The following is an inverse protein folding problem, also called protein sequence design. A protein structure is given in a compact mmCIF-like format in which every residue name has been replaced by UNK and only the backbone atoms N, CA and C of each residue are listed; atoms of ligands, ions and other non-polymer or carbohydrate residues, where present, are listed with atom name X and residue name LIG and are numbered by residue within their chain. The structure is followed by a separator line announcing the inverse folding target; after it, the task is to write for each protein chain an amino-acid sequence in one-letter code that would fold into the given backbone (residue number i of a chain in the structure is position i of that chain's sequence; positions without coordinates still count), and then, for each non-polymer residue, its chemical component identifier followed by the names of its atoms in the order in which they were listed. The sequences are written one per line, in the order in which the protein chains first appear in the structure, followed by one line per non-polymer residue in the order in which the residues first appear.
data_IF_720557643397
#
_entry.id   IF_720557643397
#
_cell.length_a   1.000
_cell.length_b   1.000
_cell.length_c   1.000
_cell.angle_alpha   90.00
_cell.angle_beta   90.00
_cell.angle_gamma   90.00
#
_symmetry.space_group_name_H-M   'P 1'
#
loop_
_entity.id
_entity.type
_entity.pdbx_description
1 polymer ?
#
# COMPACT_ATOMS: atom_id res chain seq x y z
N UNK A 1 -34.54 15.96 -68.32
CA UNK A 1 -34.13 16.42 -66.95
C UNK A 1 -33.89 15.54 -66.26
N UNK A 2 -32.47 15.33 -65.86
CA UNK A 2 -31.95 13.91 -64.34
C UNK A 2 -32.14 14.10 -63.23
N UNK A 3 -32.35 13.25 -62.41
CA UNK A 3 -31.28 13.32 -61.17
C UNK A 3 -30.49 12.22 -60.84
N UNK A 4 -29.34 12.14 -60.21
CA UNK A 4 -28.34 11.13 -59.67
C UNK A 4 -28.42 10.07 -59.18
N UNK A 5 -27.82 8.98 -59.42
CA UNK A 5 -26.62 8.24 -59.15
C UNK A 5 -26.60 7.60 -57.57
N UNK A 6 -27.06 6.47 -57.11
CA UNK A 6 -26.81 5.72 -56.01
C UNK A 6 -24.97 5.93 -55.41
N UNK A 7 -24.74 5.42 -53.93
CA UNK A 7 -23.93 4.70 -53.82
C UNK A 7 -24.57 3.67 -52.75
N UNK A 8 -24.36 2.62 -51.93
CA UNK A 8 -24.77 1.60 -51.19
C UNK A 8 -23.04 0.67 -50.83
N UNK A 9 -22.88 0.93 -49.42
CA UNK A 9 -21.85 -0.10 -49.08
C UNK A 9 -22.53 -0.96 -47.75
N UNK A 10 -21.90 -2.22 -47.40
CA UNK A 10 -21.98 -3.14 -47.23
C UNK A 10 -21.86 -4.05 -45.90
N UNK A 11 -22.82 -4.94 -45.34
CA UNK A 11 -23.00 -5.22 -43.81
C UNK A 11 -21.33 -6.20 -43.59
N UNK A 12 -21.31 -6.25 -42.25
CA UNK A 12 -20.69 -7.88 -41.81
C UNK A 12 -21.14 -7.72 -40.35
N UNK A 13 -21.97 -9.12 -40.06
CA UNK A 13 -22.31 -8.82 -38.42
C UNK A 13 -22.19 -10.56 -38.57
N UNK A 14 -21.39 -11.42 -37.87
CA UNK A 14 -20.91 -12.46 -37.85
C UNK A 14 -21.75 -12.84 -36.46
N UNK A 15 -22.34 -13.96 -36.15
CA UNK A 15 -23.40 -14.81 -35.01
C UNK A 15 -22.84 -15.86 -35.56
N UNK A 16 -22.35 -16.36 -34.09
CA UNK A 16 -21.43 -18.37 -33.91
C UNK A 16 -22.29 -18.34 -32.91
N UNK A 17 -23.34 -19.11 -33.27
CA UNK A 17 -23.70 -20.19 -32.18
C UNK A 17 -23.52 -21.39 -32.81
N UNK A 18 -23.02 -22.65 -31.58
CA UNK A 18 -22.93 -23.92 -31.27
C UNK A 18 -23.39 -24.66 -30.50
N UNK A 19 -23.86 -25.69 -30.66
CA UNK A 19 -24.92 -26.45 -30.08
C UNK A 19 -24.33 -27.31 -28.51
N UNK A 20 -25.11 -27.87 -27.88
CA UNK A 20 -25.35 -28.73 -26.59
C UNK A 20 -25.32 -30.13 -27.23
N UNK A 21 -24.50 -30.89 -26.65
CA UNK A 21 -24.16 -32.03 -26.90
C UNK A 21 -24.30 -33.22 -25.42
N UNK A 22 -25.22 -33.96 -25.02
CA UNK A 22 -25.28 -34.63 -23.49
C UNK A 22 -24.51 -35.68 -23.94
N UNK A 23 -23.40 -36.13 -23.00
CA UNK A 23 -22.62 -37.30 -23.10
C UNK A 23 -22.07 -37.94 -22.15
N UNK A 24 -22.28 -39.32 -21.41
CA UNK A 24 -22.29 -39.52 -20.24
C UNK A 24 -20.88 -40.15 -19.83
N UNK A 25 -20.41 -40.12 -18.76
CA UNK A 25 -19.39 -41.16 -17.53
C UNK A 25 -18.33 -42.02 -18.22
N UNK A 26 -17.39 -41.73 -17.91
CA UNK A 26 -16.73 -42.81 -17.23
C UNK A 26 -15.38 -41.83 -16.27
N UNK A 27 -15.14 -42.78 -15.63
CA UNK A 27 -13.94 -42.88 -13.98
C UNK A 27 -12.54 -42.73 -14.36
N UNK A 28 -11.68 -41.72 -13.97
CA UNK A 28 -10.63 -42.56 -13.56
C UNK A 28 -9.89 -41.67 -12.55
N UNK A 29 -9.60 -42.36 -11.39
CA UNK A 29 -9.01 -42.25 -10.29
C UNK A 29 -7.62 -41.73 -10.56
N UNK A 30 -7.08 -40.29 -9.72
CA UNK A 30 -5.49 -40.34 -9.80
C UNK A 30 -5.50 -39.58 -8.48
N UNK A 31 -5.08 -40.46 -7.22
CA UNK A 31 -4.53 -39.73 -6.00
C UNK A 31 -3.31 -38.70 -6.52
N UNK A 32 -2.77 -37.87 -5.53
CA UNK A 32 -1.45 -37.52 -5.45
C UNK A 32 -1.47 -36.91 -4.02
N UNK A 33 -1.58 -36.76 -2.89
CA UNK A 33 -0.74 -35.85 -1.72
C UNK A 33 -1.77 -34.48 -1.44
N UNK A 34 -2.38 -34.27 -0.52
CA UNK A 34 -2.42 -33.56 0.61
C UNK A 34 -0.85 -33.28 1.44
N UNK A 35 -0.20 -32.71 1.70
CA UNK A 35 0.83 -32.45 2.64
C UNK A 35 0.50 -31.44 3.52
N UNK A 36 0.01 -32.13 4.48
CA UNK A 36 -0.34 -31.20 5.69
C UNK A 36 0.85 -31.15 6.37
N UNK A 37 1.21 -29.29 6.21
CA UNK A 37 2.31 -29.35 7.39
C UNK A 37 1.86 -28.62 8.80
N UNK A 38 1.64 -29.83 10.02
CA UNK A 38 1.62 -29.19 10.96
C UNK A 38 2.79 -29.99 11.51
N UNK A 39 3.86 -28.81 12.30
CA UNK A 39 4.47 -28.90 13.12
C UNK A 39 5.32 -27.94 13.70
N UNK A 40 4.53 -27.00 15.10
CA UNK A 40 5.79 -27.23 15.98
C UNK A 40 7.10 -26.16 15.91
N UNK A 41 6.83 -25.01 16.84
CA UNK A 41 7.95 -24.17 17.74
C UNK A 41 7.35 -23.67 18.70
N UNK A 42 7.72 -24.48 19.60
CA UNK A 42 7.67 -24.16 20.87
C UNK A 42 7.88 -22.80 21.41
N UNK A 43 6.71 -23.49 22.85
CA UNK A 43 6.25 -22.16 23.76
C UNK A 43 7.82 -21.98 24.78
N UNK A 44 8.38 -20.97 24.50
CA UNK A 44 9.31 -20.86 25.87
C UNK A 44 8.96 -19.58 26.42
N UNK A 45 8.22 -19.89 27.47
CA UNK A 45 7.83 -17.89 28.31
C UNK A 45 8.88 -17.87 29.21
N UNK A 46 9.83 -17.16 29.71
CA UNK A 46 9.87 -16.57 30.73
C UNK A 46 11.09 -15.05 30.99
N UNK A 47 10.40 -14.21 31.73
CA UNK A 47 11.36 -12.90 31.96
C UNK A 47 10.58 -11.63 31.81
N UNK A 48 9.16 -11.28 32.77
CA UNK A 48 9.30 -9.94 32.86
C UNK A 48 10.49 -9.60 33.69
N UNK A 49 11.05 -8.28 33.56
CA UNK A 49 11.92 -7.45 34.34
C UNK A 49 11.56 -6.17 34.21
N UNK A 50 10.92 -5.41 35.20
CA UNK A 50 10.83 -3.96 35.35
C UNK A 50 12.28 -3.09 35.28
N UNK A 51 12.15 -1.76 35.82
CA UNK A 51 13.46 -1.11 35.45
C UNK A 51 13.45 -0.97 36.95
N UNK A 52 15.02 -0.72 37.19
CA UNK A 52 15.77 -0.32 38.39
C UNK A 52 16.18 1.07 38.37
N UNK A 53 15.77 2.05 39.19
CA UNK A 53 16.04 3.37 39.61
C UNK A 53 17.35 3.34 40.26
N UNK A 54 18.67 4.39 39.78
CA UNK A 54 19.44 4.43 40.77
C UNK A 54 19.61 6.10 40.88
N UNK A 55 19.07 7.05 41.65
CA UNK A 55 19.50 7.90 42.23
C UNK A 55 20.17 8.50 42.85
N UNK A 56 21.25 9.73 43.07
CA UNK A 56 22.55 10.11 42.97
C UNK A 56 22.74 11.44 42.44
N UNK A 57 22.21 12.55 43.33
CA UNK A 57 22.71 14.03 43.56
C UNK A 57 22.87 14.52 42.63
N UNK A 58 22.25 15.92 42.45
CA UNK A 58 22.58 17.54 42.67
C UNK A 58 23.40 18.21 43.54
N UNK A 59 23.31 19.34 43.49
CA UNK A 59 23.06 20.60 42.98
C UNK A 59 24.18 21.61 42.61
N UNK A 60 24.81 22.22 41.16
CA UNK A 60 24.90 24.21 41.14
C UNK A 60 26.07 25.25 41.72
N UNK A 61 26.22 26.01 41.01
CA UNK A 61 26.44 27.16 40.55
C UNK A 61 27.50 27.92 40.56
N UNK A 62 28.15 28.26 39.58
CA UNK A 62 28.54 29.99 39.23
C UNK A 62 29.90 30.11 38.41
N UNK A 63 30.08 30.88 37.09
CA UNK A 63 30.31 32.07 37.22
C UNK A 63 30.24 32.34 35.57
N UNK A 64 29.89 33.95 35.46
CA UNK A 64 29.28 34.63 34.29
C UNK A 64 30.70 35.12 33.82
N UNK A 65 30.84 35.37 32.12
CA UNK A 65 31.21 36.59 31.96
C UNK A 65 31.08 37.14 30.26
N UNK A 66 30.30 38.14 29.93
CA UNK A 66 29.93 38.46 28.58
C UNK A 66 31.15 39.16 27.19
N UNK A 67 31.18 39.28 26.48
CA UNK A 67 31.10 40.14 25.26
C UNK A 67 32.61 40.22 24.39
N UNK A 68 32.09 39.56 23.02
CA UNK A 68 31.88 41.01 21.89
C UNK A 68 33.58 41.46 21.01
N UNK A 69 33.55 41.01 19.96
CA UNK A 69 33.11 42.28 18.95
C UNK A 69 33.86 41.24 17.79
N UNK A 70 33.02 41.23 16.59
CA UNK A 70 32.72 41.75 15.22
C UNK A 70 34.23 42.02 14.49
N UNK A 71 34.93 41.59 13.03
CA UNK A 71 35.45 42.21 12.22
C UNK A 71 35.12 41.48 10.76
N UNK A 72 34.77 42.25 9.97
CA UNK A 72 34.44 42.18 8.85
C UNK A 72 35.54 41.57 7.53
N UNK A 73 35.27 40.78 6.75
CA UNK A 73 35.78 41.13 5.02
C UNK A 73 34.91 40.57 3.85
N UNK A 74 34.49 41.33 2.87
CA UNK A 74 33.77 41.34 2.09
C UNK A 74 34.72 40.24 1.05
N UNK A 75 34.06 39.61 -0.40
CA UNK A 75 34.24 39.75 -1.80
C UNK A 75 33.25 39.06 -2.06
N UNK A 76 32.36 39.79 -3.13
CA UNK A 76 31.53 40.18 -4.56
C UNK A 76 32.15 38.66 -5.12
N UNK A 77 31.44 37.78 -6.15
CA UNK A 77 29.86 38.30 -7.09
C UNK A 77 29.13 37.18 -7.70
N UNK A 78 28.69 37.39 -8.87
CA UNK A 78 26.80 37.33 -8.85
C UNK A 78 26.04 36.24 -9.16
N UNK A 79 24.89 35.95 -9.06
CA UNK A 79 23.51 35.66 -9.64
C UNK A 79 23.47 34.08 -11.11
N UNK A 80 22.77 33.52 -10.92
CA UNK A 80 21.74 33.37 -11.63
C UNK A 80 20.68 32.18 -11.17
N UNK A 81 19.58 32.09 -11.42
CA UNK A 81 18.38 31.39 -11.58
C UNK A 81 17.38 30.59 -10.71
N UNK A 82 16.09 31.43 -10.38
CA UNK A 82 15.04 30.79 -10.55
C UNK A 82 15.26 29.95 -9.06
N UNK A 83 14.37 30.90 -8.04
CA UNK A 83 13.37 30.15 -6.82
C UNK A 83 12.08 29.94 -7.22
N UNK A 84 11.53 29.09 -7.60
CA UNK A 84 10.22 28.17 -8.06
C UNK A 84 9.73 28.32 -6.11
N UNK A 85 9.17 29.56 -5.27
CA UNK A 85 8.91 29.70 -4.40
C UNK A 85 7.64 28.81 -3.76
N UNK A 86 7.29 27.45 -3.78
CA UNK A 86 6.27 26.87 -3.31
C UNK A 86 5.96 27.18 -1.60
N UNK A 87 4.96 27.45 -1.69
CA UNK A 87 4.19 27.72 -0.17
C UNK A 87 4.42 26.48 0.78
N UNK A 88 4.29 27.62 2.68
CA UNK A 88 5.39 26.94 3.34
C UNK A 88 3.20 26.24 4.18
N UNK A 89 3.59 24.90 3.22
CA UNK A 89 2.49 23.84 4.26
C UNK A 89 2.81 22.92 4.28
N UNK A 90 3.25 22.20 5.27
CA UNK A 90 2.20 21.35 6.57
C UNK A 90 3.05 21.77 8.08
N UNK A 91 2.97 22.55 8.16
CA UNK A 91 3.41 22.36 10.45
C UNK A 91 2.00 22.14 10.65
N UNK A 92 0.98 21.38 9.97
CA UNK A 92 -0.02 20.30 10.63
C UNK A 92 0.07 19.72 11.71
N UNK A 93 -0.35 20.19 12.89
CA UNK A 93 -0.48 19.74 14.27
C UNK A 93 -2.11 18.50 13.55
N UNK A 94 -1.84 17.74 13.41
CA UNK A 94 -3.01 16.51 13.18
C UNK A 94 -3.92 16.82 13.81
N UNK A 95 -5.41 16.84 13.85
CA UNK A 95 -6.18 16.58 15.19
C UNK A 95 -5.86 15.01 15.65
N UNK A 96 -5.68 14.38 17.07
CA UNK A 96 -5.64 13.03 17.66
C UNK A 96 -7.18 12.85 16.83
N UNK A 97 -7.12 12.26 15.92
CA UNK A 97 -8.11 10.71 15.53
C UNK A 97 -8.56 10.27 16.70
N UNK A 98 -9.93 10.65 17.36
CA UNK A 98 -10.20 9.18 18.08
C UNK A 98 -11.00 8.17 17.51
N UNK A 99 -9.99 6.77 17.86
CA UNK A 99 -10.66 5.58 16.48
C UNK A 99 -11.68 5.17 17.80
N UNK A 100 -13.04 4.74 17.48
CA UNK A 100 -13.46 4.57 18.49
C UNK A 100 -13.75 2.34 18.26
N UNK A 101 -13.28 2.12 19.26
CA UNK A 101 -13.85 0.71 19.09
C UNK A 101 -15.20 -0.07 19.05
N UNK A 102 -15.24 -1.17 18.57
CA UNK A 102 -16.42 -2.11 18.11
C UNK A 102 -15.66 -3.71 18.36
N UNK A 103 -16.42 -4.40 18.22
CA UNK A 103 -16.60 -6.23 17.87
C UNK A 103 -17.33 -6.63 17.04
N UNK A 104 -16.86 -7.27 15.80
CA UNK A 104 -17.57 -7.92 14.95
C UNK A 104 -17.94 -9.68 14.97
N UNK A 105 -19.50 -10.58 15.46
CA UNK A 105 -19.30 -11.70 15.71
C UNK A 105 -18.64 -12.37 14.26
N UNK A 106 -17.96 -13.39 14.52
CA UNK A 106 -17.42 -14.35 14.04
C UNK A 106 -17.65 -15.30 13.34
N UNK A 107 -18.32 -16.17 12.54
CA UNK A 107 -18.49 -18.04 11.97
C UNK A 107 -17.29 -18.58 12.58
N UNK A 108 -17.28 -18.85 13.51
CA UNK A 108 -16.27 -20.15 13.60
C UNK A 108 -16.14 -20.49 12.94
N UNK A 109 -15.27 -21.46 12.18
CA UNK A 109 -15.11 -22.42 11.11
C UNK A 109 -14.81 -23.77 11.76
N UNK A 110 -15.00 -24.15 12.85
CA UNK A 110 -14.86 -25.38 13.64
C UNK A 110 -16.31 -26.15 13.67
N UNK A 111 -17.33 -25.71 13.79
CA UNK A 111 -18.75 -26.15 13.50
C UNK A 111 -18.77 -27.80 12.57
N UNK A 112 -17.89 -28.32 12.19
CA UNK A 112 -17.91 -29.60 11.73
C UNK A 112 -17.53 -31.05 12.01
N UNK A 113 -17.80 -30.91 13.98
CA UNK A 113 -17.85 -31.72 14.76
C UNK A 113 -18.42 -31.38 15.80
N UNK A 114 -19.79 -31.83 15.72
CA UNK A 114 -20.70 -32.05 16.73
C UNK A 114 -20.64 -33.21 17.83
N UNK A 115 -19.87 -32.31 18.73
CA UNK A 115 -20.17 -33.28 20.14
C UNK A 115 -19.88 -32.58 21.34
N UNK A 116 -20.36 -31.16 21.28
CA UNK A 116 -20.88 -30.57 22.53
C UNK A 116 -21.40 -29.13 22.49
N UNK A 117 -22.33 -28.57 23.07
CA UNK A 117 -22.87 -27.19 22.69
C UNK A 117 -22.44 -26.48 24.03
N UNK A 118 -21.19 -25.99 23.40
CA UNK A 118 -20.68 -24.21 24.06
C UNK A 118 -20.36 -23.39 22.86
N UNK A 119 -21.38 -22.63 22.72
CA UNK A 119 -21.41 -21.86 21.69
C UNK A 119 -20.86 -20.56 22.13
N UNK A 120 -19.39 -20.88 21.83
CA UNK A 120 -18.39 -19.86 22.43
C UNK A 120 -18.30 -18.51 20.84
N UNK A 121 -19.44 -17.61 20.39
CA UNK A 121 -19.16 -16.47 19.43
C UNK A 121 -17.60 -15.80 19.59
N UNK A 122 -16.97 -16.57 18.45
CA UNK A 122 -15.73 -15.19 18.50
C UNK A 122 -15.94 -14.29 17.70
N UNK A 123 -15.63 -13.22 18.75
CA UNK A 123 -15.68 -11.98 18.27
C UNK A 123 -14.27 -11.33 18.05
N UNK A 124 -14.17 -10.73 17.30
CA UNK A 124 -13.14 -9.69 16.26
C UNK A 124 -13.13 -8.32 17.08
N UNK A 125 -12.16 -8.13 17.05
CA UNK A 125 -12.14 -6.49 17.59
C UNK A 125 -11.56 -5.89 16.44
N UNK A 126 -12.44 -4.89 16.42
CA UNK A 126 -12.11 -3.39 15.03
C UNK A 126 -11.67 -2.23 15.64
N UNK A 127 -11.49 -1.33 14.89
CA UNK A 127 -11.66 -0.03 15.11
C UNK A 127 -11.68 0.97 13.96
N UNK A 128 -12.49 2.01 14.02
CA UNK A 128 -12.96 2.50 13.21
C UNK A 128 -12.29 4.20 13.22
N UNK A 129 -12.05 4.78 12.48
CA UNK A 129 -11.83 6.65 12.16
C UNK A 129 -13.46 7.34 12.47
N UNK A 130 -13.86 6.98 11.92
CA UNK A 130 -15.21 8.27 11.64
C UNK A 130 -16.66 7.56 12.37
N UNK A 131 -17.23 9.04 12.64
CA UNK A 131 -18.83 8.23 13.21
C UNK A 131 -19.78 7.30 12.20
N UNK A 132 -20.50 6.69 12.44
CA UNK A 132 -21.71 6.64 11.62
C UNK A 132 -22.74 6.93 11.43
N UNK A 133 -23.63 7.23 10.29
CA UNK A 133 -22.95 7.18 8.81
C UNK A 133 -21.99 7.75 7.81
N UNK A 134 -20.98 6.96 7.55
CA UNK A 134 -19.75 7.50 6.58
C UNK A 134 -18.80 7.18 5.48
N UNK A 135 -18.83 7.13 5.01
CA UNK A 135 -18.15 6.30 3.42
C UNK A 135 -17.21 5.80 4.04
N UNK A 136 -16.97 4.60 4.43
CA UNK A 136 -15.41 3.50 4.45
C UNK A 136 -14.78 3.58 3.41
N UNK A 137 -13.69 4.28 3.84
CA UNK A 137 -12.68 4.35 2.41
C UNK A 137 -11.78 3.13 2.16
N UNK A 138 -11.26 2.49 3.18
CA UNK A 138 -10.37 1.55 3.50
C UNK A 138 -10.43 0.46 4.30
N UNK A 139 -10.53 -0.90 4.21
CA UNK A 139 -10.87 -1.92 5.35
C UNK A 139 -9.17 -1.96 5.35
N UNK A 140 -8.90 -2.38 6.56
CA UNK A 140 -7.45 -2.58 6.79
C UNK A 140 -6.94 -3.27 8.23
N UNK A 141 -5.87 -4.16 7.84
CA UNK A 141 -5.40 -5.25 8.90
C UNK A 141 -3.84 -5.31 8.91
N UNK A 142 -3.35 -5.50 10.48
CA UNK A 142 -1.96 -5.14 10.78
C UNK A 142 -1.17 -7.04 10.22
N UNK A 143 0.45 -6.31 10.79
CA UNK A 143 1.44 -7.68 10.16
C UNK A 143 1.13 -9.17 11.26
N UNK A 144 2.01 -9.54 11.06
CA UNK A 144 2.28 -10.70 11.68
C UNK A 144 2.93 -10.12 13.42
N UNK A 145 2.11 -11.00 14.39
CA UNK A 145 2.76 -10.68 16.01
C UNK A 145 2.30 -9.25 16.44
N UNK A 146 1.80 -8.26 15.57
CA UNK A 146 1.17 -7.39 16.19
C UNK A 146 -0.39 -7.37 16.36
N UNK A 147 -1.14 -6.42 16.76
CA UNK A 147 -2.52 -6.12 16.76
C UNK A 147 -2.80 -4.77 16.26
N UNK A 148 -3.91 -3.80 16.49
CA UNK A 148 -4.44 -2.63 16.26
C UNK A 148 -3.79 -1.55 17.21
N UNK A 149 -2.62 -1.76 18.16
CA UNK A 149 -1.53 -1.02 18.30
C UNK A 149 -0.60 -0.70 17.97
N UNK A 150 0.06 -1.15 17.56
CA UNK A 150 1.28 -1.76 16.85
C UNK A 150 1.38 -0.26 16.11
N UNK A 151 3.29 0.43 16.56
CA UNK A 151 2.82 1.84 15.95
C UNK A 151 2.54 1.81 14.70
N UNK A 152 3.48 1.10 13.53
CA UNK A 152 2.96 1.28 12.43
C UNK A 152 1.76 1.12 11.43
N UNK A 153 0.41 0.85 12.09
CA UNK A 153 -0.67 0.79 12.30
C UNK A 153 -1.21 2.00 12.68
N UNK A 154 -0.91 2.07 13.70
CA UNK A 154 -1.55 3.36 14.39
C UNK A 154 -0.92 4.67 13.76
N UNK A 155 0.36 5.12 13.42
CA UNK A 155 0.82 5.91 12.52
C UNK A 155 0.03 6.47 10.95
N UNK A 156 0.34 4.99 10.44
CA UNK A 156 -0.52 5.08 8.86
C UNK A 156 -2.04 5.35 8.79
N UNK A 157 -2.65 4.86 10.22
CA UNK A 157 -4.04 4.65 10.41
C UNK A 157 -4.83 6.36 10.83
N UNK A 158 -3.85 7.11 11.77
CA UNK A 158 -3.82 8.21 11.57
C UNK A 158 -3.81 9.46 10.74
N UNK A 159 -2.79 8.86 9.94
CA UNK A 159 -2.36 9.83 8.55
C UNK A 159 -3.14 9.75 7.53
N UNK A 160 -4.17 8.63 7.79
CA UNK A 160 -4.83 7.96 6.79
C UNK A 160 -6.66 9.03 6.89
N UNK A 161 -6.72 8.85 8.78
CA UNK A 161 -7.75 9.52 8.99
C UNK A 161 -7.81 11.32 9.20
N UNK A 162 -6.61 12.01 8.93
CA UNK A 162 -6.23 13.22 8.91
C UNK A 162 -6.99 13.76 7.60
N UNK A 163 -7.20 12.95 6.87
CA UNK A 163 -7.31 13.68 5.26
C UNK A 163 -9.00 13.73 5.67
N UNK A 164 -9.74 13.47 6.23
CA UNK A 164 -11.14 13.24 6.25
C UNK A 164 -11.28 11.54 5.55
N UNK A 165 -10.65 11.16 5.31
CA UNK A 165 -11.03 9.46 5.03
C UNK A 165 -11.32 8.61 6.08
N UNK A 166 -12.41 7.83 5.44
CA UNK A 166 -12.84 6.77 6.73
C UNK A 166 -12.07 5.52 6.34
N UNK A 167 -11.40 5.02 7.69
CA UNK A 167 -10.55 3.85 7.83
C UNK A 167 -11.52 2.82 8.97
N UNK A 168 -11.73 1.69 8.57
CA UNK A 168 -11.83 0.69 9.64
C UNK A 168 -10.98 -0.40 9.37
N UNK A 169 -10.07 -0.97 10.66
CA UNK A 169 -9.56 -1.55 11.14
C UNK A 169 -9.77 -2.71 11.72
N UNK A 170 -9.16 -4.02 11.67
CA UNK A 170 -9.72 -5.28 12.60
C UNK A 170 -8.68 -6.02 12.63
N UNK A 171 -8.42 -6.83 13.72
CA UNK A 171 -7.47 -7.68 14.63
C UNK A 171 -7.53 -9.44 13.92
N UNK A 172 -7.20 -9.37 13.11
CA UNK A 172 -6.84 -11.07 12.40
C UNK A 172 -6.04 -11.88 13.22
N UNK A 173 -6.12 -12.68 12.81
CA UNK A 173 -5.49 -14.02 13.52
C UNK A 173 -3.92 -14.24 12.63
N UNK A 174 -2.92 -15.12 12.93
CA UNK A 174 -2.00 -15.42 12.58
C UNK A 174 -2.28 -16.36 11.06
N UNK A 175 -3.38 -16.77 11.09
CA UNK A 175 -3.58 -17.63 9.70
C UNK A 175 -4.23 -16.57 8.73
N UNK A 176 -3.63 -16.63 7.24
CA UNK A 176 -3.60 -15.70 6.29
C UNK A 176 -4.63 -16.11 5.40
N UNK A 177 -5.20 -17.20 5.64
CA UNK A 177 -6.54 -17.31 4.79
C UNK A 177 -8.03 -17.33 5.71
N UNK A 178 -7.84 -17.20 7.11
CA UNK A 178 -8.89 -17.07 8.01
C UNK A 178 -8.79 -15.24 8.12
N UNK A 179 -7.87 -14.58 8.18
CA UNK A 179 -7.73 -13.40 8.27
C UNK A 179 -8.17 -12.93 6.98
N UNK A 180 -7.61 -13.15 5.64
CA UNK A 180 -8.40 -12.88 4.41
C UNK A 180 -10.39 -12.90 4.32
N UNK A 181 -10.57 -13.84 4.90
CA UNK A 181 -12.09 -14.51 5.26
C UNK A 181 -12.38 -13.17 6.02
N UNK A 182 -12.54 -12.98 6.93
CA UNK A 182 -12.50 -11.71 7.92
C UNK A 182 -12.86 -10.01 7.01
N UNK A 183 -12.26 -9.73 5.62
CA UNK A 183 -12.51 -8.66 5.09
C UNK A 183 -13.76 -8.50 4.48
N UNK A 184 -14.76 -9.73 4.20
CA UNK A 184 -15.56 -9.90 3.94
C UNK A 184 -16.51 -9.70 5.25
N UNK A 185 -16.14 -10.15 6.00
CA UNK A 185 -17.47 -10.16 7.33
C UNK A 185 -16.87 -8.89 7.56
N UNK A 186 -16.48 -8.17 7.78
CA UNK A 186 -16.01 -6.44 7.94
C UNK A 186 -16.77 -5.81 6.95
N UNK A 187 -16.60 -6.03 5.94
CA UNK A 187 -17.37 -5.04 4.70
C UNK A 187 -18.92 -5.36 4.95
N UNK A 188 -19.45 -6.90 5.30
CA UNK A 188 -20.82 -6.62 5.28
C UNK A 188 -21.27 -5.92 6.39
N UNK A 189 -20.48 -5.93 7.70
CA UNK A 189 -21.14 -5.14 9.01
C UNK A 189 -20.97 -3.67 8.62
N UNK A 190 -20.01 -3.09 8.09
CA UNK A 190 -20.30 -1.69 7.60
C UNK A 190 -20.85 -1.64 6.38
N UNK A 191 -21.91 -2.04 5.77
CA UNK A 191 -22.85 -2.13 4.64
C UNK A 191 -24.11 -1.87 5.66
N UNK A 192 -24.13 -3.28 6.58
CA UNK A 192 -25.44 -3.15 6.88
C UNK A 192 -25.31 -1.99 8.40
N UNK A 193 -24.46 -1.31 9.09
CA UNK A 193 -24.23 0.22 9.65
C UNK A 193 -24.47 1.26 8.76
N UNK A 194 -24.47 0.91 7.43
CA UNK A 194 -24.67 2.62 6.46
C UNK A 194 -23.15 3.36 6.25
N UNK A 195 -22.61 2.58 6.96
CA UNK A 195 -20.77 3.03 6.57
C UNK A 195 -20.70 2.62 5.08
N UNK A 196 -21.18 1.59 4.51
CA UNK A 196 -20.63 1.88 3.28
C UNK A 196 -22.18 1.54 1.76
N UNK A 197 -22.62 2.37 0.69
CA UNK A 197 -23.29 1.94 0.18
C UNK A 197 -23.55 0.77 -0.38
N UNK A 198 -24.34 0.10 -0.75
CA UNK A 198 -24.81 -1.11 -1.14
C UNK A 198 -24.80 -0.47 -2.77
N UNK A 199 -24.02 -1.59 -3.82
CA UNK A 199 -23.80 -1.20 -4.89
C UNK A 199 -25.53 -1.42 -5.60
N UNK A 200 -26.50 -2.12 -4.89
CA UNK A 200 -27.34 -2.73 -5.65
C UNK A 200 -28.57 -1.75 -5.05
N UNK A 201 -28.39 -0.37 -4.06
CA UNK A 201 -29.02 0.30 -4.28
C UNK A 201 -29.45 1.47 -5.33
N UNK A 202 -28.72 1.59 -6.27
CA UNK A 202 -28.55 2.20 -7.74
C UNK A 202 -29.40 1.99 -8.57
N UNK A 203 -30.61 1.05 -8.33
CA UNK A 203 -31.83 0.79 -9.53
C UNK A 203 -32.42 1.34 -8.91
N UNK A 204 -32.85 2.59 -9.32
CA UNK A 204 -34.24 3.22 -9.08
C UNK A 204 -35.53 2.27 -9.61
N UNK A 205 -36.56 1.81 -8.54
CA UNK A 205 -37.99 1.41 -8.85
C UNK A 205 -38.81 2.61 -9.19
N UNK A 206 -39.19 2.57 -10.37
CA UNK A 206 -40.58 3.77 -10.46
C UNK A 206 -41.89 2.82 -10.06
N UNK A 207 -41.77 2.98 -9.10
CA UNK A 207 -43.31 2.17 -8.56
C UNK A 207 -43.97 2.84 -7.49
N UNK A 208 -45.38 3.78 -7.50
CA UNK A 208 -45.91 3.26 -5.95
C UNK A 208 -46.97 4.76 -6.34
N UNK A 209 -47.68 4.70 -7.02
CA UNK A 209 -49.28 5.34 -6.80
C UNK A 209 -49.77 4.88 -5.57
N UNK A 210 -49.98 6.12 -5.03
CA UNK A 210 -50.99 6.52 -4.26
C UNK A 210 -52.28 7.60 -4.48
N UNK A 211 -53.55 7.32 -4.51
CA UNK A 211 -54.23 8.20 -4.50
C UNK A 211 -54.22 8.71 -3.24
N UNK A 212 -55.42 9.88 -2.90
CA UNK A 212 -55.55 10.66 -1.90
C UNK A 212 -56.68 11.61 -2.51
N UNK A 213 -57.84 11.11 -2.45
CA UNK A 213 -58.99 12.11 -2.48
C UNK A 213 -59.37 12.89 -1.49
N UNK A 214 -58.91 14.18 -1.79
CA UNK A 214 -59.87 14.72 -0.54
C UNK A 214 -60.20 16.10 -1.31
N UNK A 215 -61.67 16.14 -1.36
CA UNK A 215 -62.64 17.42 -2.12
C UNK A 215 -61.98 19.13 -1.09
N UNK A 216 -62.45 19.47 -2.41
CA UNK A 216 -62.96 21.13 -2.42
C UNK A 216 -61.87 22.44 -2.26
N UNK A 217 -62.30 23.30 -2.80
CA UNK A 217 -62.10 24.64 -3.38
C UNK A 217 -61.22 24.56 -4.22
N UNK A 218 -60.89 25.45 -5.04
CA UNK A 218 -60.20 26.03 -6.58
C UNK A 218 -59.72 27.32 -5.33
N UNK A 219 -58.64 27.56 -5.27
CA UNK A 219 -57.76 29.29 -5.27
C UNK A 219 -56.42 28.91 -6.74
N UNK A 220 -56.62 30.01 -7.29
CA UNK A 220 -55.44 29.84 -7.79
C UNK A 220 -53.67 30.57 -7.43
N UNK A 221 -53.07 29.95 -7.39
CA UNK A 221 -51.77 30.96 -6.98
C UNK A 221 -50.59 30.33 -7.51
N UNK A 222 -50.23 31.19 -8.81
CA UNK A 222 -49.16 30.97 -9.54
C UNK A 222 -48.39 31.55 -8.57
N UNK A 223 -47.08 30.14 -8.45
CA UNK A 223 -45.51 30.15 -8.06
C UNK A 223 -45.12 29.26 -8.87
N UNK A 224 -44.05 30.32 -9.40
CA UNK A 224 -42.71 29.95 -10.52
C UNK A 224 -41.96 29.47 -8.83
N UNK A 225 -41.54 27.86 -9.51
CA UNK A 225 -40.43 27.52 -8.60
C UNK A 225 -39.67 27.02 -9.74
N UNK A 226 -38.20 27.32 -9.63
CA UNK A 226 -37.78 26.92 -10.52
C UNK A 226 -36.58 25.87 -9.95
N UNK A 227 -36.90 24.32 -9.73
CA UNK A 227 -36.18 23.33 -9.02
C UNK A 227 -35.64 22.72 -10.47
N UNK A 228 -34.23 22.77 -10.94
CA UNK A 228 -33.48 22.36 -12.00
C UNK A 228 -32.65 21.57 -11.56
N UNK A 229 -33.61 20.06 -11.03
CA UNK A 229 -33.67 18.63 -11.26
C UNK A 229 -31.90 18.80 -11.66
N UNK A 230 -30.80 18.77 -10.46
CA UNK A 230 -29.43 17.65 -10.65
C UNK A 230 -29.08 16.73 -10.33
N UNK A 231 -29.90 15.50 -10.98
CA UNK A 231 -29.18 14.10 -10.43
C UNK A 231 -27.85 13.66 -9.93
N UNK A 232 -27.30 14.61 -8.58
CA UNK A 232 -26.36 13.99 -8.26
C UNK A 232 -26.14 12.93 -8.66
N UNK A 233 -25.44 11.57 -9.27
CA UNK A 233 -24.93 10.34 -9.18
C UNK A 233 -23.72 10.53 -8.43
N UNK A 234 -23.93 10.13 -7.11
CA UNK A 234 -22.05 10.16 -5.86
C UNK A 234 -22.15 8.60 -6.69
N UNK A 235 -20.62 8.92 -7.08
CA UNK A 235 -19.64 7.77 -7.47
C UNK A 235 -19.78 6.73 -6.38
N UNK A 236 -20.09 5.68 -7.09
CA UNK A 236 -20.11 4.46 -6.25
C UNK A 236 -18.93 4.64 -5.23
N UNK A 237 -18.86 4.55 -4.06
CA UNK A 237 -17.86 4.79 -3.27
C UNK A 237 -16.95 3.24 -3.10
N UNK A 238 -16.10 2.75 -3.82
CA UNK A 238 -15.65 1.67 -3.80
C UNK A 238 -14.84 1.50 -2.72
N UNK A 239 -14.94 0.55 -1.21
CA UNK A 239 -14.08 0.55 -0.25
C UNK A 239 -13.07 0.23 -1.08
N UNK A 240 -11.88 -0.06 -0.55
CA UNK A 240 -10.25 -0.94 -0.57
C UNK A 240 -10.19 -1.42 0.65
N UNK A 241 -9.37 -2.83 -0.12
CA UNK A 241 -8.90 -3.40 1.09
C UNK A 241 -7.61 -3.10 1.10
N UNK A 242 -6.97 -3.21 2.55
CA UNK A 242 -5.38 -3.42 2.64
C UNK A 242 -4.87 -3.66 3.88
N UNK A 243 -3.62 -4.01 3.80
CA UNK A 243 -2.77 -4.35 5.87
C UNK A 243 -1.20 -4.10 5.31
N UNK A 244 -1.32 -4.65 6.53
CA UNK A 244 0.27 -4.71 6.82
C UNK A 244 1.39 -5.82 6.61
N UNK A 245 2.22 -6.54 5.47
CA UNK A 245 2.90 -7.38 5.70
C UNK A 245 1.97 -8.42 5.85
N UNK A 246 1.71 -9.56 6.71
CA UNK A 246 0.69 -10.51 6.52
C UNK A 246 -0.56 -10.42 6.06
N UNK A 247 -1.06 -9.08 6.43
CA UNK A 247 -2.36 -8.52 6.26
C UNK A 247 -2.38 -7.77 4.63
N UNK A 248 -1.06 -7.37 4.57
CA UNK A 248 -1.31 -6.98 2.73
C UNK A 248 -1.51 -8.20 2.23
N UNK A 249 -0.63 -9.41 2.90
CA UNK A 249 -0.79 -10.88 2.01
C UNK A 249 -2.28 -11.19 2.15
N UNK A 250 -3.03 -10.80 2.99
CA UNK A 250 -4.75 -11.63 3.20
C UNK A 250 -5.22 -10.56 2.62
N UNK A 251 -5.11 -9.47 2.45
CA UNK A 251 -6.15 -8.10 1.71
C UNK A 251 -6.11 -9.19 -0.09
N UNK A 252 -4.89 -9.34 -0.75
CA UNK A 252 -4.82 -9.59 -1.65
C UNK A 252 -5.56 -11.12 -2.28
N UNK A 253 -5.43 -11.86 -0.94
CA UNK A 253 -5.68 -13.16 -0.90
C UNK A 253 -7.51 -12.67 -1.09
N UNK A 254 -8.18 -11.94 -0.19
CA UNK A 254 -9.43 -11.64 -0.06
C UNK A 254 -9.93 -10.76 -1.32
N UNK A 255 -9.69 -9.87 -2.54
CA UNK A 255 -9.68 -9.27 -3.12
C UNK A 255 -10.03 -10.46 -4.65
N UNK A 256 -9.08 -11.95 -4.22
CA UNK A 256 -9.39 -12.56 -5.61
C UNK A 256 -11.00 -13.51 -5.11
N UNK A 257 -11.36 -13.11 -4.10
CA UNK A 257 -12.56 -13.76 -4.04
C UNK A 257 -13.98 -12.86 -3.98
N UNK A 258 -13.57 -11.43 -3.71
CA UNK A 258 -14.18 -10.66 -3.25
C UNK A 258 -14.40 -9.43 -4.85
N UNK A 259 -15.04 -9.78 -6.25
CA UNK A 259 -14.96 -8.80 -7.30
C UNK A 259 -15.33 -7.60 -6.88
N UNK A 260 -16.06 -6.84 -6.24
CA UNK A 260 -16.24 -5.79 -5.58
C UNK A 260 -14.81 -4.63 -5.38
N UNK A 261 -14.40 -5.53 -5.12
CA UNK A 261 -13.34 -5.02 -4.55
C UNK A 261 -12.03 -4.16 -5.61
N UNK A 262 -11.60 -2.79 -6.17
CA UNK A 262 -11.39 -2.51 -7.36
C UNK A 262 -9.97 -1.53 -6.57
N UNK A 263 -9.69 -1.74 -5.63
CA UNK A 263 -8.36 -0.90 -5.05
C UNK A 263 -7.69 -1.29 -4.01
N UNK A 264 -6.42 -1.63 -4.20
CA UNK A 264 -5.50 -2.45 -3.03
C UNK A 264 -4.66 -1.76 -2.64
N UNK A 265 -3.91 -1.48 -0.99
CA UNK A 265 -3.43 -0.47 -0.37
C UNK A 265 -2.64 -1.77 0.66
N UNK A 266 -1.04 -1.27 0.05
CA UNK A 266 -0.33 -2.93 0.27
C UNK A 266 1.00 -2.25 1.05
N UNK A 267 1.15 -2.02 2.03
CA UNK A 267 1.85 -1.93 3.55
C UNK A 267 3.28 -2.48 3.44
N UNK A 268 4.08 -2.69 3.34
CA UNK A 268 5.15 -3.89 3.71
C UNK A 268 5.03 -4.92 2.99
N UNK A 269 4.79 -5.11 1.74
CA UNK A 269 3.99 -6.69 1.40
C UNK A 269 5.06 -7.61 1.25
N UNK A 270 5.42 -8.90 1.97
CA UNK A 270 6.16 -9.93 2.37
C UNK A 270 6.16 -10.75 0.85
N UNK A 271 7.02 -9.79 -0.31
CA UNK A 271 6.82 -10.19 -0.82
C UNK A 271 7.93 -11.70 -1.73
N UNK A 272 8.78 -11.52 -0.52
CA UNK A 272 10.24 -13.04 -0.08
C UNK A 272 9.73 -13.59 1.13
N UNK A 273 9.37 -14.92 1.23
CA UNK A 273 9.26 -15.33 2.59
C UNK A 273 10.67 -15.44 3.57
N UNK A 274 10.39 -15.31 4.69
CA UNK A 274 11.27 -15.42 5.35
C UNK A 274 12.54 -16.84 5.06
N UNK A 275 11.89 -17.38 4.60
CA UNK A 275 12.75 -18.57 3.94
C UNK A 275 13.25 -18.70 2.50
N UNK A 276 13.02 -17.26 1.93
CA UNK A 276 13.63 -16.83 1.20
C UNK A 276 12.24 -17.11 -0.30
N UNK A 277 11.23 -18.35 -0.02
CA UNK A 277 10.42 -18.21 -1.50
C UNK A 277 9.52 -17.50 -1.65
N UNK A 278 9.28 -17.41 -3.47
CA UNK A 278 8.77 -15.99 -3.74
C UNK A 278 7.32 -16.29 -3.29
N UNK A 279 6.30 -14.58 -3.53
CA UNK A 279 5.06 -14.79 -3.33
C UNK A 279 4.76 -13.81 -4.01
N UNK A 280 5.29 -14.00 -5.25
CA UNK A 280 4.41 -13.02 -6.89
C UNK A 280 3.09 -13.75 -7.33
N UNK A 281 2.97 -15.04 -7.21
CA UNK A 281 2.07 -15.29 -8.25
C UNK A 281 0.54 -14.77 -7.85
N UNK A 282 0.57 -14.66 -6.67
CA UNK A 282 -0.82 -14.18 -6.24
C UNK A 282 -1.27 -12.74 -6.32
N UNK A 283 -0.47 -11.86 -6.99
CA UNK A 283 -0.09 -10.88 -7.31
C UNK A 283 -0.15 -10.75 -9.17
N UNK A 284 0.29 -11.60 -9.41
CA UNK A 284 0.43 -12.32 -11.30
C UNK A 284 -0.92 -12.42 -11.42
N UNK A 285 -1.76 -12.88 -10.36
CA UNK A 285 -2.81 -13.30 -10.76
C UNK A 285 -4.36 -12.08 -10.59
N UNK A 286 -4.01 -11.44 -9.93
CA UNK A 286 -4.91 -9.75 -9.72
C UNK A 286 -5.55 -9.69 -11.07
N UNK A 287 -6.61 -9.46 -11.33
CA UNK A 287 -7.50 -8.68 -12.49
C UNK A 287 -6.68 -7.62 -13.02
N UNK A 288 -6.86 -6.97 -14.11
CA UNK A 288 -6.94 -6.04 -14.90
C UNK A 288 -7.52 -4.61 -14.59
N UNK A 289 -8.47 -5.05 -14.01
CA UNK A 289 -9.26 -3.96 -12.96
C UNK A 289 -9.07 -3.67 -11.91
N UNK A 290 -7.84 -4.10 -11.32
CA UNK A 290 -7.66 -3.58 -10.05
C UNK A 290 -6.50 -2.93 -9.76
N UNK A 291 -6.56 -1.99 -9.26
CA UNK A 291 -5.36 -0.78 -8.93
C UNK A 291 -4.73 -0.78 -7.57
N UNK A 292 -3.37 -1.25 -7.58
CA UNK A 292 -2.58 -1.55 -6.05
C UNK A 292 -1.88 -0.23 -6.17
N UNK A 293 -1.71 -0.07 -4.25
CA UNK A 293 -0.46 0.96 -3.87
C UNK A 293 0.36 -0.02 -3.50
N UNK A 294 1.49 -0.04 -3.51
CA UNK A 294 2.65 -0.71 -2.76
C UNK A 294 3.09 0.07 -1.88
N UNK A 295 3.26 0.38 -0.67
CA UNK A 295 4.37 1.26 0.31
C UNK A 295 5.19 0.17 0.81
N UNK A 296 6.63 0.75 0.68
CA UNK A 296 7.68 -0.15 0.93
C UNK A 296 9.36 0.78 0.70
N UNK A 297 9.32 0.34 2.05
CA UNK A 297 11.01 0.72 2.31
C UNK A 297 12.27 0.71 1.60
N UNK A 298 13.04 0.99 1.02
CA UNK A 298 13.86 0.53 0.26
C UNK A 298 15.16 -0.20 0.92
N UNK A 299 14.81 -0.70 2.23
CA UNK A 299 16.00 -1.61 3.55
C UNK A 299 14.83 -2.91 3.82
N UNK A 300 13.49 -3.11 3.24
CA UNK A 300 12.50 -3.96 3.08
C UNK A 300 12.98 -5.45 2.76
N UNK A 301 14.24 -6.10 3.51
CA UNK A 301 14.33 -7.25 2.87
C UNK A 301 13.39 -8.49 2.50
N UNK A 302 12.47 -8.10 2.82
CA UNK A 302 11.15 -8.94 2.57
C UNK A 302 9.96 -8.51 1.11
N UNK A 303 10.48 -7.78 0.42
CA UNK A 303 10.19 -6.89 -0.62
C UNK A 303 11.46 -5.99 -1.02
N UNK A 304 12.17 -6.62 -1.64
CA UNK A 304 13.59 -5.87 -2.61
C UNK A 304 12.77 -5.39 -3.67
N UNK A 305 13.11 -3.97 -3.76
CA UNK A 305 13.16 -2.96 -4.60
C UNK A 305 12.86 -3.81 -5.91
N UNK A 306 13.55 -4.16 -6.35
CA UNK A 306 14.05 -4.62 -7.51
C UNK A 306 13.25 -5.63 -8.31
N UNK A 307 13.24 -6.79 -6.91
CA UNK A 307 12.28 -7.61 -7.45
C UNK A 307 10.70 -7.35 -7.20
N UNK A 308 10.05 -6.42 -6.53
CA UNK A 308 9.26 -5.66 -6.52
C UNK A 308 8.54 -5.32 -7.88
N UNK A 309 9.64 -4.60 -8.47
CA UNK A 309 9.70 -3.83 -9.90
C UNK A 309 9.57 -5.33 -11.09
N UNK A 310 10.24 -6.08 -11.29
CA UNK A 310 10.15 -7.07 -11.99
C UNK A 310 9.21 -7.56 -11.91
N UNK A 311 8.05 -7.66 -10.73
CA UNK A 311 6.49 -8.08 -10.50
C UNK A 311 5.89 -7.48 -10.88
N UNK A 312 5.83 -6.20 -11.08
CA UNK A 312 4.89 -5.02 -10.90
C UNK A 312 5.38 -4.81 -13.17
N UNK A 313 6.01 -4.85 -13.23
CA UNK A 313 5.85 -5.23 -14.64
C UNK A 313 5.46 -6.49 -15.64
N UNK A 314 5.12 -7.62 -14.51
CA UNK A 314 4.66 -8.40 -15.19
C UNK A 314 2.76 -8.87 -14.76
N UNK A 315 2.67 -7.77 -13.98
CA UNK A 315 1.22 -7.71 -13.66
C UNK A 315 0.16 -7.04 -14.47
N UNK A 316 -1.07 -7.67 -14.49
CA UNK A 316 -2.41 -7.28 -15.57
C UNK A 316 -2.53 -6.34 -14.67
N UNK A 317 -2.81 -6.13 -13.16
CA UNK A 317 -3.26 -4.71 -12.55
C UNK A 317 -2.22 -3.75 -12.61
N UNK A 318 -2.65 -2.72 -12.57
CA UNK A 318 -2.04 -1.13 -12.62
C UNK A 318 -1.42 -1.10 -11.22
N UNK A 319 -0.58 -0.55 -11.45
CA UNK A 319 0.37 -0.67 -10.17
C UNK A 319 1.06 0.71 -9.80
N UNK A 320 0.80 1.34 -8.15
CA UNK A 320 1.81 2.75 -7.50
C UNK A 320 2.62 2.16 -6.73
N UNK A 321 3.39 2.77 -6.70
CA UNK A 321 4.79 2.79 -5.56
C UNK A 321 4.84 4.03 -4.73
N UNK A 322 5.03 3.95 -3.48
CA UNK A 322 5.84 4.73 -2.47
C UNK A 322 6.72 3.80 -1.69
N UNK A 323 8.04 4.27 -2.15
CA UNK A 323 9.82 3.60 -1.56
C UNK A 323 9.34 4.79 -0.28
N UNK A 324 9.30 4.14 0.61
CA UNK A 324 10.53 4.86 1.82
C UNK A 324 11.91 4.69 2.35
N UNK A 325 12.35 5.79 1.86
CA UNK A 325 14.16 6.05 1.96
C UNK A 325 14.40 5.69 3.08
N UNK A 326 15.26 5.09 3.76
CA UNK A 326 15.80 4.21 4.92
C UNK A 326 14.72 3.05 5.75
N UNK A 327 13.55 2.81 5.07
CA UNK A 327 12.93 2.08 5.67
C UNK A 327 12.83 0.58 5.97
N UNK A 328 12.99 0.22 7.28
CA UNK A 328 13.00 -1.54 6.98
C UNK A 328 11.47 -2.33 6.73
N UNK A 329 11.87 -3.42 6.87
CA UNK A 329 9.70 -3.98 6.67
C UNK A 329 8.96 -3.87 7.98
N UNK A 330 9.29 -3.21 8.90
CA UNK A 330 8.47 -2.51 10.13
C UNK A 330 7.55 -1.07 10.30
N UNK A 331 8.57 -0.62 8.41
CA UNK A 331 8.14 0.78 8.16
C UNK A 331 9.18 1.62 9.30
N UNK A 332 10.13 1.39 10.19
CA UNK A 332 11.36 2.18 10.91
C UNK A 332 12.08 2.85 9.99
N UNK A 333 12.48 4.02 10.07
CA UNK A 333 13.35 4.85 9.12
C UNK A 333 14.72 5.20 10.29
N UNK A 334 15.99 4.65 9.57
CA UNK A 334 16.90 4.51 9.57
C UNK A 334 18.22 5.54 9.14
N UNK A 335 18.51 5.75 9.51
CA UNK A 335 19.98 6.87 8.71
C UNK A 335 20.22 8.41 8.86
N UNK A 336 19.35 8.69 10.11
CA UNK A 336 19.21 10.35 10.29
C UNK A 336 19.24 10.42 12.03
N UNK A 337 18.87 12.05 12.40
CA UNK A 337 18.40 12.50 13.53
C UNK A 337 17.02 11.97 13.76
N UNK A 338 16.22 12.01 15.21
CA UNK A 338 15.35 12.10 15.17
C UNK A 338 14.42 10.76 15.37
N UNK A 339 15.16 9.55 14.82
CA UNK A 339 14.66 8.65 14.20
C UNK A 339 12.87 7.95 14.87
N UNK A 340 12.84 8.51 16.11
CA UNK A 340 11.14 7.61 16.59
C UNK A 340 9.88 8.97 15.87
N UNK A 341 10.51 10.15 15.95
CA UNK A 341 9.87 11.30 15.49
C UNK A 341 9.80 10.96 13.85
N UNK A 342 10.43 10.81 13.29
CA UNK A 342 10.79 10.36 11.91
C UNK A 342 9.46 8.96 10.98
N UNK A 343 10.01 8.11 12.45
CA UNK A 343 9.14 6.77 12.06
C UNK A 343 7.85 7.15 12.04
N UNK A 344 7.47 8.26 13.21
CA UNK A 344 5.59 8.16 13.41
C UNK A 344 5.29 9.11 12.26
N UNK A 345 6.07 10.25 12.04
CA UNK A 345 5.78 11.37 10.85
C UNK A 345 5.68 10.24 9.64
N UNK A 346 6.43 9.66 9.03
CA UNK A 346 6.42 9.29 7.70
C UNK A 346 5.50 7.94 7.40
N UNK A 347 5.12 7.22 8.63
CA UNK A 347 4.04 6.43 8.89
C UNK A 347 3.13 7.25 8.73
N UNK A 348 3.02 8.11 9.50
CA UNK A 348 1.32 9.31 8.97
C UNK A 348 1.32 9.94 7.95
N UNK A 349 2.85 10.32 6.92
CA UNK A 349 2.56 10.24 5.67
C UNK A 349 2.15 9.10 4.56
N UNK A 350 2.75 7.98 5.10
CA UNK A 350 2.36 7.39 4.36
C UNK A 350 0.96 6.92 3.86
N UNK A 351 0.11 7.29 5.30
CA UNK A 351 -1.50 7.34 5.04
C UNK A 351 -2.31 8.43 4.51
N UNK A 352 -1.54 9.51 4.95
CA UNK A 352 -2.29 10.41 3.88
C UNK A 352 -1.97 10.40 2.67
N UNK A 353 -0.77 9.93 2.03
CA UNK A 353 -0.74 9.64 0.50
C UNK A 353 -1.36 8.62 0.24
N UNK A 354 -1.76 7.12 0.92
CA UNK A 354 -2.78 6.26 0.66
C UNK A 354 -4.46 6.71 0.81
N UNK A 355 -4.65 7.58 1.55
CA UNK A 355 -5.98 8.10 1.62
C UNK A 355 -6.16 9.02 0.06
N UNK A 356 -5.54 10.07 0.30
CA UNK A 356 -5.56 11.16 -1.36
C UNK A 356 -5.63 10.02 -2.58
N UNK A 357 -4.88 8.78 -3.03
CA UNK A 357 -4.20 8.18 -4.00
C UNK A 357 -5.63 7.13 -4.15
N UNK A 358 -6.14 7.19 -3.00
CA UNK A 358 -8.24 6.19 -3.11
C UNK A 358 -8.87 7.38 -3.27
N UNK A 359 -8.90 8.43 -3.35
CA UNK A 359 -9.72 9.47 -3.78
C UNK A 359 -9.62 10.06 -5.34
N UNK A 360 -8.49 10.16 -5.28
CA UNK A 360 -7.75 10.44 -7.28
C UNK A 360 -6.35 10.12 -7.24
N UNK A 361 -6.02 9.45 -8.04
CA UNK A 361 -4.92 8.67 -8.37
C UNK A 361 -4.36 9.55 -9.78
N UNK A 362 -3.49 10.37 -10.05
CA UNK A 362 -2.59 10.11 -11.51
C UNK A 362 -2.80 8.60 -12.70
N UNK A 363 -2.55 8.48 -13.32
CA UNK A 363 -3.04 7.28 -14.23
C UNK A 363 -1.47 7.32 -14.70
N UNK A 364 -0.60 8.37 -14.86
CA UNK A 364 0.54 8.42 -15.72
C UNK A 364 1.74 7.90 -14.78
N UNK A 365 1.67 9.11 -13.21
CA UNK A 365 2.43 9.24 -12.70
C UNK A 365 2.22 8.37 -11.19
N UNK A 366 3.16 7.47 -11.37
CA UNK A 366 2.94 6.25 -10.51
C UNK A 366 4.01 5.86 -9.56
N UNK A 367 5.26 6.31 -9.18
CA UNK A 367 6.14 6.35 -8.41
C UNK A 367 6.13 7.96 -7.89
N UNK A 368 6.67 7.16 -6.56
CA UNK A 368 6.89 8.29 -5.32
C UNK A 368 8.23 8.05 -4.33
N UNK A 369 9.05 8.95 -3.72
CA UNK A 369 10.18 8.21 -2.96
C UNK A 369 9.66 9.45 -1.57
N UNK A 370 9.48 8.67 -0.65
CA UNK A 370 9.05 9.58 0.52
C UNK A 370 10.58 9.23 1.21
N UNK A 371 10.80 10.84 1.97
CA UNK A 371 11.97 10.50 3.40
C UNK A 371 11.93 11.35 4.19
N UNK A 372 12.41 11.06 5.38
CA UNK A 372 12.73 11.74 6.56
C UNK A 372 14.22 12.54 6.16
N UNK A 373 14.15 13.84 6.83
CA UNK A 373 14.79 14.91 7.05
C UNK A 373 14.87 15.03 8.43
N UNK A 374 15.93 14.64 9.31
CA UNK A 374 16.50 14.87 10.73
C UNK A 374 17.01 15.94 11.08
N UNK A 375 17.55 16.78 9.98
CA UNK A 375 17.60 18.09 10.29
C UNK A 375 16.51 19.19 10.74
N UNK A 376 15.53 18.97 9.51
CA UNK A 376 14.87 19.99 9.63
C UNK A 376 13.15 19.37 10.25
N UNK A 377 13.44 18.04 10.73
CA UNK A 377 12.16 17.37 11.56
C UNK A 377 11.25 17.45 10.51
N UNK A 378 11.43 17.14 9.51
CA UNK A 378 10.13 17.23 8.25
C UNK A 378 10.15 15.86 7.30
N UNK A 379 9.21 15.94 6.77
CA UNK A 379 8.83 14.42 5.04
C UNK A 379 9.01 15.19 3.70
N UNK A 380 10.19 14.77 3.70
CA UNK A 380 10.56 15.21 1.91
C UNK A 380 9.52 13.95 0.83
N UNK A 381 9.85 14.76 -0.18
CA UNK A 381 9.56 13.60 -1.53
C UNK A 381 8.03 13.09 -1.74
N UNK A 382 6.86 13.98 -1.34
CA UNK A 382 5.88 13.64 -1.45
C UNK A 382 5.12 13.85 -3.01
N UNK A 383 5.60 14.06 -3.86
CA UNK A 383 5.45 14.14 -5.32
C UNK A 383 5.74 12.94 -6.57
N UNK A 384 4.24 12.81 -6.91
CA UNK A 384 4.41 11.55 -7.89
C UNK A 384 5.18 11.63 -9.19
N UNK A 385 5.58 10.87 -9.64
CA UNK A 385 6.52 11.27 -10.68
C UNK A 385 6.46 9.81 -11.90
N UNK A 386 6.29 10.05 -13.03
CA UNK A 386 6.29 9.46 -14.24
C UNK A 386 7.20 7.99 -13.66
N UNK A 387 6.62 6.63 -14.00
CA UNK A 387 7.22 5.18 -14.16
C UNK A 387 8.65 5.51 -14.84
N UNK A 388 9.62 5.62 -14.10
CA UNK A 388 10.58 5.40 -15.03
C UNK A 388 10.99 4.19 -15.67
N UNK A 389 10.50 4.27 -17.23
CA UNK A 389 11.15 3.19 -18.10
C UNK A 389 12.69 3.07 -17.54
N UNK A 390 13.12 1.57 -17.51
CA UNK A 390 14.85 1.01 -17.79
C UNK A 390 14.82 1.27 -18.50
N UNK A 391 15.55 2.14 -19.61
CA UNK A 391 16.51 2.00 -20.78
C UNK A 391 18.13 1.84 -20.02
N UNK A 392 18.12 0.03 -19.81
CA UNK A 392 19.19 -0.05 -20.03
C UNK A 392 20.27 0.56 -20.89
N UNK A 393 21.54 1.65 -20.44
CA UNK A 393 22.17 2.19 -21.71
C UNK A 393 23.57 1.39 -21.20
N UNK A 394 23.31 0.59 -22.51
CA UNK A 394 24.33 -0.37 -22.79
C UNK A 394 24.61 1.06 -24.11
N UNK A 395 25.57 1.60 -24.35
CA UNK A 395 25.90 2.29 -25.33
C UNK A 395 27.21 3.09 -24.75
N UNK A 396 28.66 3.60 -25.08
CA UNK A 396 29.82 2.83 -25.96
C UNK A 396 30.74 3.03 -25.71
N UNK A 397 32.07 2.09 -25.41
CA UNK A 397 32.36 1.86 -27.12
C UNK A 397 33.20 3.23 -27.81
N UNK A 398 34.65 2.89 -26.73
CA UNK A 398 35.78 4.12 -27.89
C UNK A 398 36.07 4.82 -28.62
N UNK A 399 36.38 6.12 -28.35
CA UNK A 399 37.08 6.83 -29.06
C UNK A 399 38.06 7.49 -28.47
N UNK A 400 39.36 6.89 -28.76
CA UNK A 400 40.90 7.85 -28.51
C UNK A 400 41.15 9.29 -29.05
N UNK A 401 41.35 9.89 -28.13
CA UNK A 401 41.98 11.33 -28.17
C UNK A 401 43.48 11.33 -28.11
N UNK A 402 44.39 10.93 -28.72
CA UNK A 402 45.87 11.24 -28.25
C UNK A 402 46.30 12.24 -27.84
N UNK A 403 46.88 12.46 -26.92
CA UNK A 403 47.91 13.75 -26.79
C UNK A 403 49.24 12.95 -26.45
N UNK A 404 50.28 13.35 -27.69
CA UNK A 404 51.76 13.31 -28.59
C UNK A 404 52.24 14.29 -27.00
N UNK A 405 53.25 13.74 -26.00
CA UNK A 405 54.38 14.30 -25.81
C UNK A 405 55.29 13.30 -25.78
N UNK A 406 56.40 14.10 -26.54
CA UNK A 406 57.42 12.79 -26.92
C UNK A 406 58.43 13.14 -25.66
N UNK A 407 58.98 12.04 -25.84
CA UNK A 407 60.56 12.52 -24.73
C UNK A 407 61.38 10.59 -24.83
N UNK A 408 62.17 10.91 -25.74
CA UNK A 408 63.24 9.65 -25.65
C UNK A 408 64.22 8.58 -24.85
N UNK A 409 64.20 8.18 -24.70
CA UNK A 409 65.23 6.89 -24.72
C UNK A 409 65.43 5.45 -24.61
N UNK A 410 66.18 5.08 -25.56
CA UNK A 410 66.29 3.57 -25.67
C UNK A 410 67.38 2.48 -24.36
N UNK A 411 66.45 1.32 -24.65
CA UNK A 411 67.27 0.21 -23.48
C UNK A 411 66.97 -1.29 -23.91
N UNK A 412 67.16 -2.21 -24.92
CA UNK A 412 66.95 -3.09 -24.98
C UNK A 412 67.60 -3.82 -23.73
N UNK A 413 66.43 -5.32 -23.65
CA UNK A 413 67.47 -6.70 -23.01
C UNK A 413 66.25 -8.27 -23.36
N UNK A 414 66.81 -8.66 -24.00
CA UNK A 414 66.03 -9.93 -24.13
C UNK A 414 65.67 -11.33 -22.57
N UNK A 415 65.15 -12.23 -23.07
CA UNK A 415 64.98 -13.22 -22.73
C UNK A 415 64.96 -13.58 -20.98
N UNK A 416 64.21 -14.96 -20.52
CA UNK A 416 63.67 -16.08 -20.97
C UNK A 416 63.60 -17.26 -20.36
N UNK A 417 62.82 -18.36 -20.48
CA UNK A 417 62.20 -19.31 -19.72
C UNK A 417 60.92 -19.21 -18.63
N UNK A 418 60.60 -20.40 -18.14
CA UNK A 418 59.75 -21.36 -18.66
C UNK A 418 58.84 -21.79 -17.18
N UNK A 419 57.67 -21.99 -17.07
CA UNK A 419 56.81 -22.52 -15.90
C UNK A 419 57.20 -24.16 -15.76
N UNK A 420 56.80 -24.17 -14.33
CA UNK A 420 56.31 -25.43 -13.62
C UNK A 420 55.51 -25.33 -12.25
N UNK A 421 54.47 -25.99 -11.85
CA UNK A 421 53.56 -26.49 -10.83
C UNK A 421 53.78 -26.57 -9.82
N UNK A 422 53.40 -26.07 -8.43
CA UNK A 422 53.38 -26.90 -7.20
C UNK A 422 52.30 -26.27 -6.80
N UNK A 423 51.03 -26.45 -5.93
CA UNK A 423 49.45 -26.59 -5.10
C UNK A 423 49.97 -26.61 -3.62
N UNK A 424 49.28 -26.21 -3.06
CA UNK A 424 48.53 -26.68 -1.57
C UNK A 424 47.40 -25.70 -1.48
N UNK A 425 46.44 -27.21 -0.99
CA UNK A 425 45.49 -26.87 -0.20
C UNK A 425 45.93 -26.67 1.18
N UNK A 426 44.64 -25.90 2.01
CA UNK A 426 44.62 -25.84 3.50
C UNK A 426 43.25 -24.85 3.94
N UNK A 427 42.71 -26.22 4.80
CA UNK A 427 41.48 -26.51 5.48
C UNK A 427 41.57 -26.21 6.75
N UNK A 428 41.11 -24.95 7.33
CA UNK A 428 40.72 -24.81 8.67
C UNK A 428 39.21 -24.82 9.44
N UNK A 429 39.41 -25.64 10.05
CA UNK A 429 37.83 -26.03 10.89
C UNK A 429 37.40 -25.60 11.86
N UNK A 430 36.19 -25.01 11.65
CA UNK A 430 35.25 -24.61 13.07
C UNK A 430 36.05 -24.93 14.49
N UNK A 431 35.55 -23.80 15.50
CA UNK A 431 35.28 -23.63 16.86
C UNK A 431 34.06 -23.20 17.20
#
# INVERSE_FOLDING_TARGET
MAPRTRQRTRSSAATIAIATEKGTKAKAKSKSAVEKESSHLEETGKGEARPDEALGDEPDPTKTKEKSKSTTNTKTTPANTTNNTLPPTLNLVFPTHNFTEFTIATPSSAAKSAKSPSTSTKTTPCQRSHAVPHPTSLIFTHGAGGDLSAAAMVNFSRGFAGTGSAVVMFQGNMNVKARAGLFGVVKEYEIEHGSIISADQDKGSPQGKSSVNVSGKKRKVTAVSTSTSTYSSSPSTSVAYGGRSMGARAAVIASHTDHGIKTLVLASYPLVSPSGAMRDQILLDIRADVDLLFISGDHDTMCPLDTLQNVRAKMKARTWRVVVDGADHGMNVRGGKKLKEGTERVGEECGRIAAEWLRERDLNRREMTVSWDGETGSVRGTVWVGRQTGSTQEQGGTSKRANKKDDSSSGDNEKVDEPERVGVKRKRTKK
#
